data_IF_079566009672
#
_entry.id   IF_079566009672
#
_cell.length_a   1.000
_cell.length_b   1.000
_cell.length_c   1.000
_cell.angle_alpha   90.00
_cell.angle_beta   90.00
_cell.angle_gamma   90.00
#
_symmetry.space_group_name_H-M   'P 1'
#
loop_
_entity.id
_entity.type
_entity.pdbx_description
1 polymer ?
#
# COMPACT_ATOMS: atom_id res chain seq x y z
N UNK A 1 -3.00 21.42 -7.40
CA UNK A 1 -1.65 21.74 -6.63
C UNK A 1 -0.35 22.08 -6.62
N UNK A 2 0.07 22.04 -7.48
CA UNK A 2 0.94 22.50 -8.15
C UNK A 2 1.56 24.07 -7.87
N UNK A 3 0.39 25.21 -8.01
CA UNK A 3 0.54 26.07 -7.70
C UNK A 3 0.69 26.81 -6.08
N UNK A 4 0.08 25.39 -5.37
CA UNK A 4 0.38 25.75 -3.68
C UNK A 4 1.37 25.01 -2.98
N UNK A 5 2.69 24.70 -4.05
CA UNK A 5 4.07 23.98 -4.04
C UNK A 5 5.12 24.98 -4.17
N UNK A 6 6.12 24.95 -3.60
CA UNK A 6 7.30 25.39 -3.76
C UNK A 6 7.95 25.23 -5.55
N UNK A 7 9.04 26.20 -5.93
CA UNK A 7 9.35 25.66 -6.97
C UNK A 7 10.03 24.72 -6.87
N UNK A 8 10.82 24.44 -5.95
CA UNK A 8 11.79 23.36 -5.57
C UNK A 8 10.66 21.50 -5.77
N UNK A 9 9.82 21.98 -4.70
CA UNK A 9 9.13 20.61 -4.69
C UNK A 9 8.33 20.51 -6.41
N UNK A 10 8.05 21.60 -6.88
CA UNK A 10 7.49 21.32 -8.14
C UNK A 10 8.45 20.67 -9.46
N UNK A 11 9.75 21.54 -8.89
CA UNK A 11 10.85 20.33 -10.10
C UNK A 11 11.34 19.17 -9.75
N UNK A 12 11.16 18.39 -8.86
CA UNK A 12 11.43 17.69 -8.44
C UNK A 12 10.37 16.67 -8.71
N UNK A 13 8.63 17.28 -8.73
CA UNK A 13 7.93 16.42 -9.76
C UNK A 13 8.13 15.98 -10.92
N UNK A 14 8.15 16.79 -11.69
CA UNK A 14 8.95 16.96 -12.99
C UNK A 14 9.96 16.22 -13.20
N UNK A 15 11.30 15.69 -12.72
CA UNK A 15 12.37 14.77 -12.56
C UNK A 15 12.44 13.83 -11.99
N UNK A 16 11.44 13.76 -10.99
CA UNK A 16 11.39 12.31 -10.04
C UNK A 16 10.25 11.32 -10.34
N UNK A 17 9.25 12.42 -10.58
CA UNK A 17 7.91 11.52 -11.24
C UNK A 17 7.90 10.77 -12.19
N UNK A 18 8.58 11.39 -13.54
CA UNK A 18 8.49 9.91 -14.47
C UNK A 18 9.16 8.84 -14.21
N UNK A 19 10.47 8.93 -13.24
CA UNK A 19 11.39 7.97 -13.00
C UNK A 19 10.35 6.86 -11.81
N UNK A 20 9.28 7.04 -11.67
CA UNK A 20 8.79 6.17 -10.92
C UNK A 20 7.59 5.64 -11.39
N UNK A 21 6.81 6.92 -11.72
CA UNK A 21 5.44 6.39 -12.57
C UNK A 21 5.95 6.56 -13.79
N UNK A 22 5.61 5.23 -14.60
CA UNK A 22 6.27 5.03 -15.82
C UNK A 22 5.29 4.68 -16.60
N UNK A 23 4.83 4.12 -18.23
CA UNK A 23 3.96 3.82 -19.28
C UNK A 23 3.97 2.46 -18.46
N UNK A 24 5.26 1.76 -17.91
CA UNK A 24 4.87 0.07 -17.35
C UNK A 24 4.02 0.03 -16.00
N UNK A 25 4.17 1.03 -15.65
CA UNK A 25 3.41 1.50 -14.02
C UNK A 25 1.92 1.84 -14.30
N UNK A 26 1.13 2.56 -15.60
CA UNK A 26 0.19 2.69 -16.21
C UNK A 26 -0.60 1.43 -16.68
N UNK A 27 0.38 0.96 -16.99
CA UNK A 27 -0.16 -0.24 -18.09
C UNK A 27 -0.52 -1.58 -17.09
N UNK A 28 0.22 -1.68 -16.06
CA UNK A 28 -0.03 -2.18 -14.89
C UNK A 28 -0.99 -2.10 -14.27
N UNK A 29 -1.12 -0.93 -13.80
CA UNK A 29 -2.84 -0.38 -12.90
C UNK A 29 -3.81 -0.70 -14.11
N UNK A 30 -3.66 -1.05 -15.17
CA UNK A 30 -4.72 -1.78 -15.96
C UNK A 30 -5.19 -2.74 -16.33
N UNK A 31 -4.12 -3.44 -16.02
CA UNK A 31 -4.32 -4.94 -16.11
C UNK A 31 -4.73 -5.55 -14.60
N UNK A 32 -4.39 -4.52 -13.25
CA UNK A 32 -4.91 -5.07 -12.22
C UNK A 32 -6.13 -4.65 -11.72
N UNK A 33 -6.72 -3.47 -12.71
CA UNK A 33 -7.90 -3.12 -12.75
C UNK A 33 -8.69 -4.07 -13.97
N UNK A 34 -7.96 -4.87 -14.84
CA UNK A 34 -8.83 -5.76 -15.42
C UNK A 34 -9.08 -7.11 -14.40
N UNK A 35 -8.15 -7.39 -14.00
CA UNK A 35 -8.26 -8.62 -13.11
C UNK A 35 -9.37 -8.45 -12.08
N UNK A 36 -9.84 -7.31 -11.72
CA UNK A 36 -10.91 -6.89 -10.93
C UNK A 36 -12.03 -6.89 -11.97
N UNK A 37 -12.24 -6.44 -12.72
CA UNK A 37 -13.09 -6.62 -13.23
C UNK A 37 -13.95 -8.28 -13.83
N UNK A 38 -12.69 -8.83 -14.42
CA UNK A 38 -13.09 -10.17 -15.24
C UNK A 38 -13.46 -11.15 -13.57
N UNK A 39 -13.21 -10.82 -12.97
CA UNK A 39 -13.36 -12.07 -11.14
C UNK A 39 -11.97 -12.65 -11.31
N UNK A 40 -11.00 -12.33 -11.68
CA UNK A 40 -9.59 -13.21 -11.25
C UNK A 40 -9.16 -12.68 -9.76
N UNK A 41 -9.72 -11.50 -9.29
CA UNK A 41 -8.94 -11.06 -7.88
C UNK A 41 -10.00 -11.90 -6.96
N UNK A 42 -11.18 -11.77 -7.37
CA UNK A 42 -11.78 -12.40 -6.56
C UNK A 42 -12.15 -13.89 -6.33
N UNK A 43 -11.71 -14.72 -7.50
CA UNK A 43 -11.56 -16.21 -7.60
C UNK A 43 -10.18 -16.63 -6.57
N UNK A 44 -9.21 -15.49 -6.99
CA UNK A 44 -7.79 -15.89 -6.04
C UNK A 44 -8.18 -15.57 -4.38
N UNK A 45 -8.93 -14.47 -4.19
CA UNK A 45 -9.09 -13.98 -2.78
C UNK A 45 -9.92 -15.22 -2.00
N UNK A 46 -11.18 -15.61 -2.87
CA UNK A 46 -11.72 -17.16 -2.44
C UNK A 46 -10.96 -18.32 -2.02
N UNK A 47 -10.36 -18.38 -3.02
CA UNK A 47 -9.21 -19.18 -3.24
C UNK A 47 -8.32 -19.79 -2.03
N UNK A 48 -7.73 -18.08 -1.27
CA UNK A 48 -6.97 -17.63 -0.27
C UNK A 48 -7.80 -17.73 0.99
N UNK A 49 -8.81 -17.85 1.30
CA UNK A 49 -9.62 -17.96 2.30
C UNK A 49 -10.19 -19.42 2.42
N UNK A 50 -9.89 -19.86 1.39
CA UNK A 50 -10.63 -21.51 1.58
C UNK A 50 -9.45 -22.40 1.92
N UNK A 51 -8.23 -22.15 2.03
CA UNK A 51 -6.97 -22.38 1.99
C UNK A 51 -6.51 -22.11 3.38
N UNK A 52 -7.05 -21.45 4.54
CA UNK A 52 -7.21 -20.81 5.59
C UNK A 52 -6.33 -19.76 5.19
N UNK A 53 -6.26 -18.59 4.16
CA UNK A 53 -5.06 -17.50 4.40
C UNK A 53 -4.13 -17.58 4.34
N UNK A 54 -3.38 -18.63 3.85
CA UNK A 54 -2.13 -19.19 4.10
C UNK A 54 -1.09 -18.05 3.71
N UNK A 55 -1.17 -17.16 2.74
CA UNK A 55 -0.27 -16.17 1.99
C UNK A 55 -0.67 -14.66 3.21
N UNK A 56 -2.01 -14.66 3.25
CA UNK A 56 -2.21 -12.96 3.94
C UNK A 56 -1.30 -13.51 5.82
N UNK A 57 -1.74 -14.70 6.28
CA UNK A 57 -1.01 -14.74 7.73
C UNK A 57 0.45 -14.73 7.55
N UNK A 58 1.27 -14.94 6.08
CA UNK A 58 2.69 -15.17 6.22
C UNK A 58 2.86 -13.50 6.17
N UNK A 59 2.66 -13.24 5.32
CA UNK A 59 2.71 -11.58 5.11
C UNK A 59 2.55 -10.63 6.02
N UNK A 60 1.29 -10.84 7.25
CA UNK A 60 1.19 -10.32 8.17
C UNK A 60 2.12 -10.56 9.44
N UNK A 61 2.79 -11.86 9.48
CA UNK A 61 4.10 -12.21 10.48
C UNK A 61 5.02 -11.42 10.04
N UNK A 62 5.34 -11.48 8.94
CA UNK A 62 6.34 -10.89 8.41
C UNK A 62 6.40 -9.17 8.81
N UNK A 63 5.17 -8.34 8.11
CA UNK A 63 5.24 -7.04 7.97
C UNK A 63 5.02 -6.56 9.88
N UNK A 64 4.38 -7.43 10.61
CA UNK A 64 4.30 -7.33 12.11
C UNK A 64 5.73 -7.25 13.05
N UNK A 65 6.40 -7.40 12.05
CA UNK A 65 8.31 -7.39 12.94
C UNK A 65 9.00 -6.09 12.26
N UNK A 66 8.07 -5.57 11.23
CA UNK A 66 8.89 -4.49 10.72
C UNK A 66 9.19 -3.11 11.58
N UNK A 67 10.27 -2.64 11.87
CA UNK A 67 10.65 -1.40 12.88
C UNK A 67 9.41 -0.75 12.90
N UNK A 68 8.66 -0.18 11.79
CA UNK A 68 7.65 0.63 11.61
C UNK A 68 6.47 0.09 12.62
N UNK A 69 6.21 -1.06 13.20
CA UNK A 69 5.70 -1.48 13.88
C UNK A 69 5.09 -1.28 15.27
N UNK A 70 6.77 -1.69 15.62
CA UNK A 70 7.40 -1.07 16.87
C UNK A 70 7.42 0.41 17.47
N UNK A 71 7.64 0.66 16.39
CA UNK A 71 7.62 2.68 16.85
C UNK A 71 6.42 3.17 16.74
N UNK A 72 5.34 2.82 15.75
CA UNK A 72 3.98 2.87 15.48
C UNK A 72 2.84 2.27 17.18
N UNK A 73 3.76 1.24 17.18
CA UNK A 73 3.05 1.19 19.07
C UNK A 73 3.70 1.90 19.53
N UNK A 74 4.86 2.29 19.88
CA UNK A 74 5.15 3.01 20.90
C UNK A 74 4.58 4.78 20.42
N UNK A 75 4.35 5.07 19.73
CA UNK A 75 3.70 6.75 19.23
C UNK A 75 2.30 6.58 19.83
N UNK A 76 1.65 5.46 18.96
CA UNK A 76 0.24 5.15 19.76
C UNK A 76 -0.39 4.91 21.62
N UNK A 77 1.03 4.53 21.99
CA UNK A 77 0.94 4.16 23.83
C UNK A 77 1.07 5.10 24.37
N UNK A 78 1.42 6.68 23.73
CA UNK A 78 1.60 7.72 24.39
C UNK A 78 0.17 8.79 23.98
N UNK A 79 -0.85 7.97 23.26
CA UNK A 79 -2.07 8.68 23.02
C UNK A 79 -3.07 8.05 24.37
N UNK A 80 -3.92 9.06 25.05
CA UNK A 80 -4.13 8.25 25.96
C UNK A 80 -5.52 8.17 25.34
N UNK A 81 -6.12 8.84 24.55
CA UNK A 81 -8.00 8.05 24.20
C UNK A 81 -7.64 7.04 23.37
N UNK A 82 -6.75 6.58 22.86
CA UNK A 82 -6.50 5.50 22.21
C UNK A 82 -6.64 4.11 22.97
N UNK A 83 -6.48 4.08 24.16
CA UNK A 83 -6.01 2.93 25.39
C UNK A 83 -7.33 1.91 25.34
N UNK A 84 -8.49 2.41 24.82
CA UNK A 84 -9.79 1.88 25.07
C UNK A 84 -9.96 0.98 23.71
N UNK A 85 -8.80 1.20 22.82
CA UNK A 85 -9.03 0.48 21.74
C UNK A 85 -8.57 -0.99 21.15
#
# INVERSE_FOLDING_TARGET
>A
MRDSISNTAEYGDYVSGPRLITADTKAEMKRILADIQDGTFARNFVAECEAGKPEMKKIRERDSQHPIEQVGKGLRSMFSWLKAA
#
